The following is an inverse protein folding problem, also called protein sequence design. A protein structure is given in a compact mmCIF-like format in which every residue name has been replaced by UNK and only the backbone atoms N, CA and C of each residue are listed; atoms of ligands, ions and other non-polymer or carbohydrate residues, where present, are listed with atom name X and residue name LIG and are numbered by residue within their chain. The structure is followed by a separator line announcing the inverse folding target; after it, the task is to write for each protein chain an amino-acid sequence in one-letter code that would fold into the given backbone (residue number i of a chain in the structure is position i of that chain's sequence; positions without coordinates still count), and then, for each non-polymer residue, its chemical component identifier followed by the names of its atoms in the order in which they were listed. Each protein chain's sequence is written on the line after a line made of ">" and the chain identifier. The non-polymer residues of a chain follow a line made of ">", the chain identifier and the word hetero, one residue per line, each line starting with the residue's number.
data_IF_569155085467
#
_entry.id   IF_569155085467
#
_cell.length_a   1.000
_cell.length_b   1.000
_cell.length_c   1.000
_cell.angle_alpha   90.00
_cell.angle_beta   90.00
_cell.angle_gamma   90.00
#
_symmetry.space_group_name_H-M   'P 1'
#
loop_
_entity.id
_entity.type
_entity.pdbx_description
1 polymer ?
#
# COMPACT_ATOMS: atom_id res chain seq x y z
N UNK A 1 6.29 -9.97 25.72
CA UNK A 1 5.49 -8.49 24.81
C UNK A 1 4.09 -8.67 25.37
N UNK A 2 3.76 -7.25 25.28
CA UNK A 2 2.51 -6.87 25.69
C UNK A 2 1.54 -6.07 25.51
N UNK A 3 0.25 -5.59 25.57
CA UNK A 3 -0.25 -4.75 24.85
C UNK A 3 0.06 -3.19 24.80
N UNK A 4 0.67 -2.82 25.81
CA UNK A 4 1.85 -1.81 25.72
C UNK A 4 2.68 -1.32 24.71
N UNK A 5 3.48 -2.36 24.30
CA UNK A 5 3.95 -2.60 23.35
C UNK A 5 3.74 -2.54 21.95
N UNK A 6 2.76 -2.85 21.66
CA UNK A 6 1.91 -2.69 20.80
C UNK A 6 1.50 -1.39 20.24
N UNK A 7 1.08 -1.04 21.29
CA UNK A 7 0.63 0.45 21.02
C UNK A 7 1.62 1.53 20.48
N UNK A 8 2.68 1.43 21.75
CA UNK A 8 4.03 1.91 21.38
C UNK A 8 4.36 1.65 20.04
N UNK A 9 4.51 0.68 19.37
CA UNK A 9 5.05 0.36 18.03
C UNK A 9 3.84 1.24 16.77
N UNK A 10 2.47 0.87 17.31
CA UNK A 10 1.52 1.39 16.33
C UNK A 10 2.06 3.02 16.43
N UNK A 11 1.87 3.67 17.58
CA UNK A 11 2.69 4.80 17.27
C UNK A 11 3.41 6.02 16.78
N UNK A 12 4.71 4.44 16.87
CA UNK A 12 6.14 4.77 16.10
C UNK A 12 5.59 4.31 14.82
N UNK A 13 5.02 3.57 14.22
CA UNK A 13 4.43 3.20 12.36
C UNK A 13 3.68 4.28 12.59
N UNK A 14 2.99 5.03 13.20
CA UNK A 14 2.25 6.38 12.78
C UNK A 14 2.93 7.22 12.38
N UNK A 15 4.41 7.65 13.55
CA UNK A 15 5.09 8.61 13.10
C UNK A 15 5.73 8.53 11.43
N UNK A 16 6.36 6.98 11.33
CA UNK A 16 7.24 6.89 10.25
C UNK A 16 5.99 6.97 8.87
N UNK A 17 4.34 7.13 9.16
CA UNK A 17 3.32 7.32 8.25
C UNK A 17 3.33 8.61 7.43
N UNK A 18 3.22 9.21 8.70
CA UNK A 18 2.78 10.47 8.83
C UNK A 18 4.25 11.34 7.88
N UNK A 19 5.10 11.38 8.61
CA UNK A 19 6.11 12.25 7.73
C UNK A 19 6.98 11.06 6.78
N UNK A 20 6.43 9.97 5.56
CA UNK A 20 6.64 9.47 4.94
C UNK A 20 6.74 10.47 3.44
N UNK A 21 6.29 11.40 3.79
CA UNK A 21 7.11 12.56 2.33
C UNK A 21 8.66 13.11 2.60
N UNK A 22 9.73 12.95 3.58
CA UNK A 22 10.58 13.34 4.33
C UNK A 22 11.55 12.59 3.38
N UNK A 23 12.37 13.01 3.12
CA UNK A 23 13.60 12.41 2.16
C UNK A 23 13.89 10.81 3.06
N UNK A 24 14.71 11.80 4.52
CA UNK A 24 15.89 10.61 4.95
C UNK A 24 14.93 9.44 5.67
N UNK A 25 13.62 9.33 5.85
CA UNK A 25 13.08 8.57 6.06
C UNK A 25 13.32 6.78 5.62
N UNK A 26 13.60 5.87 6.83
CA UNK A 26 13.90 5.25 6.95
C UNK A 26 13.07 4.25 6.29
N UNK A 27 12.70 3.27 4.76
CA UNK A 27 10.94 3.05 4.38
C UNK A 27 11.65 1.70 5.53
N UNK A 28 12.75 0.62 5.10
CA UNK A 28 12.89 -0.17 5.34
C UNK A 28 12.24 -0.54 7.18
N UNK A 29 13.22 0.46 7.85
CA UNK A 29 12.57 0.25 9.14
C UNK A 29 10.95 0.08 9.64
N UNK A 30 10.42 1.13 8.39
CA UNK A 30 9.19 0.96 9.02
C UNK A 30 8.68 -0.28 8.33
N UNK A 31 8.42 -0.48 7.29
CA UNK A 31 8.28 -1.77 6.66
C UNK A 31 8.47 -2.95 8.01
N UNK A 32 9.83 -3.03 8.02
CA UNK A 32 9.99 -4.47 9.53
C UNK A 32 9.33 -3.39 10.70
N UNK A 33 8.92 -2.93 11.20
CA UNK A 33 8.23 -2.63 12.64
C UNK A 33 6.31 -2.85 12.30
N UNK A 34 6.38 -2.80 10.87
CA UNK A 34 4.93 -3.55 10.78
C UNK A 34 4.74 -5.10 10.78
N UNK A 35 5.86 -5.49 10.12
CA UNK A 35 5.80 -6.83 9.98
C UNK A 35 5.67 -7.35 11.64
N UNK A 36 6.86 -6.75 12.49
CA UNK A 36 6.67 -6.99 14.12
C UNK A 36 5.39 -6.60 14.64
N UNK A 37 4.38 -5.39 14.27
CA UNK A 37 3.48 -5.50 14.73
C UNK A 37 2.10 -6.25 13.94
N UNK A 38 2.50 -6.78 12.97
CA UNK A 38 1.42 -7.96 12.44
C UNK A 38 2.29 -9.80 13.43
N UNK A 39 2.88 -9.32 13.55
CA UNK A 39 3.63 -10.35 14.48
C UNK A 39 3.08 -10.44 15.57
N UNK A 40 3.25 -9.49 16.28
CA UNK A 40 2.69 -9.29 17.94
C UNK A 40 1.22 -9.02 17.75
N UNK A 41 0.45 -8.49 16.83
CA UNK A 41 -1.04 -9.02 17.02
C UNK A 41 -1.42 -10.40 16.76
N UNK A 42 -0.88 -10.67 16.04
CA UNK A 42 -1.54 -12.61 15.80
C UNK A 42 -1.14 -13.28 17.47
N UNK A 43 -0.14 -12.80 17.88
CA UNK A 43 0.86 -13.54 19.58
C UNK A 43 -0.77 -13.18 20.73
N UNK A 44 -1.19 -11.75 20.17
CA UNK A 44 -2.36 -11.16 21.50
C UNK A 44 -3.09 -11.64 21.35
N UNK A 45 -3.81 -12.16 19.80
CA UNK A 45 -5.24 -12.37 19.42
C UNK A 45 -5.23 -13.48 20.11
N UNK A 46 -4.09 -14.96 19.36
CA UNK A 46 -4.35 -16.06 20.50
C UNK A 46 -4.23 -16.36 21.36
N UNK A 47 -3.93 -14.87 21.94
CA UNK A 47 -4.53 -15.29 23.84
C UNK A 47 -5.80 -14.53 24.21
N UNK A 48 -6.73 -14.76 23.14
CA UNK A 48 -8.08 -13.66 23.65
C UNK A 48 -7.80 -12.42 24.13
N UNK A 49 -7.20 -11.76 23.85
CA UNK A 49 -6.75 -10.12 24.03
C UNK A 49 -7.73 -9.42 23.06
N UNK A 50 -8.59 -8.30 23.34
CA UNK A 50 -9.37 -7.47 22.46
C UNK A 50 -8.36 -6.20 21.79
N UNK A 51 -8.20 -6.55 20.77
CA UNK A 51 -7.47 -5.64 19.62
C UNK A 51 -7.95 -5.06 18.50
N UNK A 52 -9.03 -5.06 18.94
CA UNK A 52 -10.28 -4.53 17.44
C UNK A 52 -10.02 -3.17 17.28
N UNK A 53 -9.74 -1.93 18.68
CA UNK A 53 -9.35 -0.78 17.90
C UNK A 53 -8.31 -0.03 17.98
N UNK A 54 -6.89 -1.38 18.53
CA UNK A 54 -5.52 -1.35 17.41
C UNK A 54 -5.76 -1.43 16.01
N UNK A 55 -6.30 -2.80 15.60
CA UNK A 55 -6.57 -2.55 14.31
C UNK A 55 -7.33 -1.66 13.86
N UNK A 56 -8.31 -0.89 14.02
CA UNK A 56 -9.09 -0.29 13.62
C UNK A 56 -8.22 1.11 13.28
N UNK A 57 -7.07 1.42 14.27
CA UNK A 57 -5.93 2.09 14.06
C UNK A 57 -5.20 2.17 13.05
N UNK A 58 -4.54 0.65 13.12
CA UNK A 58 -3.36 0.36 11.98
C UNK A 58 -4.05 0.18 10.55
N UNK A 59 -4.97 0.26 10.34
CA UNK A 59 -6.05 0.11 8.94
C UNK A 59 -6.10 2.15 8.18
N UNK A 60 -6.02 2.84 9.76
CA UNK A 60 -6.17 4.37 9.10
C UNK A 60 -4.63 4.53 8.51
N UNK A 61 -3.48 4.22 9.20
CA UNK A 61 -2.24 4.38 8.33
C UNK A 61 -1.80 3.44 7.21
N UNK A 62 -2.52 2.32 7.34
CA UNK A 62 -2.18 1.66 6.13
C UNK A 62 -2.94 2.17 4.97
N UNK A 63 -4.22 2.35 5.12
CA UNK A 63 -4.87 3.61 4.12
C UNK A 63 -4.01 4.50 3.21
N UNK A 64 -3.25 5.28 4.68
CA UNK A 64 -2.21 6.30 4.10
C UNK A 64 -1.23 5.63 2.90
N UNK A 65 -0.27 4.60 3.59
CA UNK A 65 0.35 3.92 2.60
C UNK A 65 -0.24 3.50 1.53
N UNK A 66 -1.16 3.16 1.06
CA UNK A 66 -1.87 2.64 0.06
C UNK A 66 -1.95 3.79 -0.72
N UNK A 67 -2.40 5.17 -0.18
CA UNK A 67 -2.55 6.17 -0.79
C UNK A 67 -1.44 6.32 -1.46
N UNK A 68 -0.28 6.81 -0.78
CA UNK A 68 1.01 6.84 -1.08
C UNK A 68 2.22 5.62 -1.79
N UNK A 69 1.74 5.13 -1.96
CA UNK A 69 2.13 3.49 -2.90
C UNK A 69 3.34 3.75 -3.57
N UNK A 70 2.96 4.50 -4.62
CA UNK A 70 3.63 5.06 -5.67
C UNK A 70 5.58 5.62 -5.20
N UNK A 71 5.13 6.49 -4.30
CA UNK A 71 6.14 7.13 -3.79
C UNK A 71 6.89 6.39 -2.00
N UNK A 72 6.35 5.40 -1.54
CA UNK A 72 6.71 4.34 -0.76
C UNK A 72 7.56 3.33 -1.54
N UNK A 73 7.15 2.73 -2.48
CA UNK A 73 7.72 1.70 -3.32
C UNK A 73 9.01 1.94 -4.11
N UNK A 74 8.96 3.67 -4.57
CA UNK A 74 10.32 4.59 -5.39
C UNK A 74 11.08 5.00 -3.90
N UNK A 75 10.61 5.03 -2.91
CA UNK A 75 11.68 5.14 -2.16
C UNK A 75 12.60 4.02 -1.61
N UNK A 76 11.57 2.75 -1.21
CA UNK A 76 11.58 1.05 -1.38
C UNK A 76 13.12 0.86 -2.25
N UNK A 77 13.07 1.46 -3.27
CA UNK A 77 13.86 0.46 -4.53
C UNK A 77 15.42 1.67 -4.62
N UNK A 78 14.77 2.80 -3.75
CA UNK A 78 16.26 3.56 -4.06
C UNK A 78 17.07 3.18 -2.73
N UNK A 79 16.86 2.12 -2.02
CA UNK A 79 17.75 1.84 -0.74
C UNK A 79 17.88 0.30 -0.96
N UNK A 80 16.84 -0.19 -1.69
CA UNK A 80 17.15 -1.61 -2.06
C UNK A 80 16.20 -2.48 -3.01
N UNK A 81 16.79 -3.65 -3.55
CA UNK A 81 15.50 -4.21 -4.73
C UNK A 81 15.02 -5.03 -4.11
N UNK A 82 13.52 -4.70 -3.95
CA UNK A 82 12.42 -5.64 -2.75
C UNK A 82 12.38 -7.04 -3.46
N UNK A 83 12.69 -7.49 -4.87
CA UNK A 83 12.30 -8.94 -5.48
C UNK A 83 13.16 -9.47 -4.47
N UNK A 84 14.74 -9.44 -4.68
CA UNK A 84 15.95 -10.01 -3.95
C UNK A 84 15.46 -10.20 -2.30
N UNK A 85 14.96 -9.36 -2.32
CA UNK A 85 15.13 -8.76 -0.42
C UNK A 85 13.75 -10.01 -0.12
N UNK A 86 12.87 -10.04 -0.85
CA UNK A 86 11.63 -10.73 -0.68
C UNK A 86 11.53 -12.20 -0.45
N UNK A 87 12.68 -12.66 -1.56
CA UNK A 87 12.99 -14.14 -1.48
C UNK A 87 14.08 -14.55 -0.19
N UNK A 88 14.99 -14.04 0.13
CA UNK A 88 15.97 -14.21 0.41
C UNK A 88 15.41 -14.16 2.10
N UNK A 89 14.61 -13.19 2.34
CA UNK A 89 13.56 -13.22 4.07
C UNK A 89 12.67 -13.98 3.63
N UNK A 90 11.72 -14.42 2.85
CA UNK A 90 11.18 -15.49 2.84
C UNK A 90 9.70 -14.81 3.40
N UNK A 91 9.58 -13.41 2.57
CA UNK A 91 8.74 -12.12 3.23
C UNK A 91 6.92 -13.14 2.86
N UNK A 92 5.77 -13.24 3.66
CA UNK A 92 4.94 -14.28 3.33
C UNK A 92 3.89 -12.91 2.36
N UNK A 93 3.31 -13.68 1.57
CA UNK A 93 2.18 -13.26 0.83
C UNK A 93 1.26 -12.10 1.47
N UNK A 94 0.67 -12.35 2.99
CA UNK A 94 -0.04 -11.95 3.81
C UNK A 94 0.32 -10.34 3.69
N UNK A 95 2.11 -9.89 3.87
CA UNK A 95 2.40 -8.45 4.16
C UNK A 95 2.25 -8.29 2.80
N UNK A 96 1.12 -7.51 2.63
CA UNK A 96 1.27 -6.85 1.24
C UNK A 96 1.91 -5.57 1.27
N UNK A 97 2.29 -4.63 2.02
CA UNK A 97 3.33 -3.88 2.22
C UNK A 97 4.66 -4.37 1.81
N UNK A 98 4.83 -5.23 1.49
CA UNK A 98 6.11 -5.98 0.60
C UNK A 98 5.88 -6.09 -0.72
N UNK A 99 4.66 -5.65 -1.24
CA UNK A 99 4.28 -6.01 -2.66
C UNK A 99 3.49 -5.20 -3.38
N UNK A 100 4.22 -4.04 -2.85
CA UNK A 100 3.52 -2.45 -3.84
C UNK A 100 3.75 -2.18 -5.17
N UNK A 101 4.54 -2.95 -5.73
CA UNK A 101 4.60 -3.39 -7.05
C UNK A 101 3.46 -3.87 -7.74
N UNK A 102 2.87 -4.83 -7.11
CA UNK A 102 1.95 -5.66 -7.45
C UNK A 102 0.62 -4.65 -7.56
N UNK A 103 0.34 -4.07 -6.63
CA UNK A 103 -1.18 -3.37 -6.07
C UNK A 103 -0.78 -1.82 -7.02
N UNK A 104 0.60 -1.65 -7.84
CA UNK A 104 0.30 -0.47 -8.46
C UNK A 104 0.81 -0.96 -9.71
N UNK A 105 0.66 -1.94 -10.36
CA UNK A 105 0.79 -3.01 -11.43
C UNK A 105 -0.93 -2.65 -11.67
N UNK A 106 -1.84 -3.39 -11.00
CA UNK A 106 -3.40 -3.50 -10.54
C UNK A 106 -3.63 -2.35 -10.97
N UNK A 107 -3.61 -0.91 -10.50
CA UNK A 107 -3.71 0.60 -10.91
C UNK A 107 -3.80 0.71 -12.20
N UNK A 108 -2.37 0.69 -12.34
CA UNK A 108 -2.60 1.14 -14.10
C UNK A 108 -3.17 0.54 -14.84
N UNK A 109 -3.17 -1.00 -14.79
CA UNK A 109 -3.73 -1.54 -15.55
C UNK A 109 -5.39 -1.49 -15.70
N UNK A 110 -5.95 -1.06 -14.37
CA UNK A 110 -6.94 -0.54 -14.15
C UNK A 110 -7.41 0.53 -14.68
N UNK A 111 -6.82 1.58 -14.35
CA UNK A 111 -6.61 3.11 -14.79
C UNK A 111 -6.58 2.78 -16.49
N UNK A 112 -5.67 2.33 -17.16
CA UNK A 112 -5.63 2.31 -18.52
C UNK A 112 -6.93 1.75 -19.42
N UNK A 113 -7.56 0.82 -19.01
CA UNK A 113 -8.74 -0.09 -19.11
C UNK A 113 -9.95 1.07 -19.25
N UNK A 114 -10.06 1.98 -18.36
CA UNK A 114 -11.14 3.08 -18.19
C UNK A 114 -11.01 3.73 -19.06
N UNK A 115 -9.80 4.62 -19.80
CA UNK A 115 -9.05 5.32 -20.50
C UNK A 115 -9.50 4.63 -21.62
N UNK A 116 -9.38 3.45 -22.22
CA UNK A 116 -9.57 3.14 -23.42
C UNK A 116 -11.33 3.36 -23.47
N UNK A 117 -11.73 2.60 -22.30
CA UNK A 117 -13.47 2.73 -22.84
C UNK A 117 -14.17 4.34 -22.81
N UNK A 118 -13.58 5.18 -22.33
CA UNK A 118 -13.72 6.89 -22.73
C UNK A 118 -13.31 7.11 -23.56
N UNK A 119 -12.34 6.75 -24.27
CA UNK A 119 -12.05 7.03 -25.72
C UNK A 119 -12.87 6.32 -26.81
N UNK A 120 -12.99 5.03 -26.61
CA UNK A 120 -13.82 4.57 -27.49
C UNK A 120 -15.00 5.13 -27.52
N UNK A 121 -16.01 5.98 -26.59
CA UNK A 121 -17.22 6.43 -26.87
C UNK A 121 -16.65 7.40 -27.21
N UNK A 122 -15.82 8.41 -26.85
CA UNK A 122 -15.68 9.87 -27.59
C UNK A 122 -15.72 9.15 -28.93
N UNK A 123 -14.78 8.40 -29.45
CA UNK A 123 -14.25 8.46 -30.91
C UNK A 123 -15.95 7.84 -31.68
N UNK A 124 -16.51 7.44 -31.14
CA UNK A 124 -18.18 6.63 -31.74
C UNK A 124 -18.76 8.42 -31.33
N UNK A 125 -19.01 8.77 -30.62
CA UNK A 125 -19.92 9.92 -30.53
C UNK A 125 -19.49 10.96 -31.85
N UNK A 126 -18.58 11.10 -31.94
CA UNK A 126 -17.63 12.29 -33.05
C UNK A 126 -17.53 11.90 -34.12
N UNK A 127 -17.72 10.05 -34.45
CA UNK A 127 -17.90 9.33 -36.19
C UNK A 127 -19.48 9.84 -35.98
N UNK A 128 -20.31 9.81 -35.17
CA UNK A 128 -21.37 9.89 -35.65
C UNK A 128 -22.22 11.29 -35.50
N UNK A 129 -21.39 12.39 -35.23
CA UNK A 129 -21.75 13.47 -35.03
C UNK A 129 -21.31 14.35 -36.32
N UNK A 130 -20.03 13.70 -37.14
CA UNK A 130 -19.48 14.10 -37.98
C UNK A 130 -20.41 13.23 -39.56
N UNK A 131 -21.08 12.13 -39.62
CA UNK A 131 -22.21 11.24 -40.37
C UNK A 131 -23.07 12.56 -40.33
N UNK A 132 -23.55 12.67 -39.21
CA UNK A 132 -25.13 13.55 -39.27
C UNK A 132 -24.50 15.07 -39.76
N UNK A 133 -23.58 15.27 -39.91
CA UNK A 133 -22.97 17.17 -40.25
C UNK A 133 -22.47 17.21 -41.70
N UNK A 134 -22.40 15.53 -42.39
CA UNK A 134 -21.60 15.71 -43.79
C UNK A 134 -22.90 15.13 -44.90
N UNK A 135 -24.41 14.62 -43.80
CA UNK A 135 -25.69 14.15 -44.27
C UNK A 135 -26.57 15.19 -45.01
#
# INVERSE_FOLDING_TARGET
>A
MTLDNLRKMIEEYKDYVVNIDYPDREIIKMLTLRDEIENLLLNLEKRGTDLEADKVRLETFDTIIRKKMKMVYRKLTASLNPLPYREERKIPRSHWWWYLDELLKEKRVRARKRWLIRGGIAAVALLAAYIILTK
#
